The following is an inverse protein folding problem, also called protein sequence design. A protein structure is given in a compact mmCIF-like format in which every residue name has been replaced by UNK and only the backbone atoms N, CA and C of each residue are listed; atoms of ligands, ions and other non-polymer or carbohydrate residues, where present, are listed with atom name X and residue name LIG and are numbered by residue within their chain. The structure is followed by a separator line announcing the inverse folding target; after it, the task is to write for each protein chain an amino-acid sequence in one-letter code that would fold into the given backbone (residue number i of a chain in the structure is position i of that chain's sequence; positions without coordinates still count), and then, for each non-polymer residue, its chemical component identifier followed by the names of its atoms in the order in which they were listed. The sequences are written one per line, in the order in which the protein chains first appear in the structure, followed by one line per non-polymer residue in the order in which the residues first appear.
data_IF_746647635159
#
_entry.id   IF_746647635159
#
_cell.length_a   1.000
_cell.length_b   1.000
_cell.length_c   1.000
_cell.angle_alpha   90.00
_cell.angle_beta   90.00
_cell.angle_gamma   90.00
#
_symmetry.space_group_name_H-M   'P 1'
#
loop_
_entity.id
_entity.type
_entity.pdbx_description
1 polymer ?
#
# COMPACT_ATOMS: atom_id res chain seq x y z
N UNK A 1 17.84 19.99 -29.76
CA UNK A 1 17.57 19.79 -29.56
C UNK A 1 17.59 19.29 -28.53
N UNK A 2 17.35 19.08 -27.93
CA UNK A 2 17.16 18.34 -27.53
C UNK A 2 17.38 17.58 -26.55
N UNK A 3 17.54 17.57 -26.55
CA UNK A 3 18.04 16.53 -25.88
C UNK A 3 18.03 16.64 -24.80
N UNK A 4 17.44 17.41 -23.82
CA UNK A 4 17.38 16.50 -22.45
C UNK A 4 17.27 15.15 -21.90
N UNK A 5 16.38 14.54 -22.93
CA UNK A 5 16.21 13.41 -22.93
C UNK A 5 17.31 12.69 -22.71
N UNK A 6 18.47 12.74 -22.91
CA UNK A 6 19.80 12.52 -22.90
C UNK A 6 19.95 12.36 -21.78
N UNK A 7 19.40 13.11 -20.79
CA UNK A 7 20.07 13.58 -19.64
C UNK A 7 19.55 12.22 -18.49
N UNK A 8 18.62 11.75 -18.70
CA UNK A 8 17.72 10.76 -18.05
C UNK A 8 18.03 9.50 -18.44
N UNK A 9 18.93 8.38 -18.76
CA UNK A 9 19.15 7.18 -18.79
C UNK A 9 18.82 6.63 -17.82
N UNK A 10 18.97 7.76 -16.64
CA UNK A 10 18.44 6.83 -15.43
C UNK A 10 17.43 6.69 -14.86
N UNK A 11 16.58 7.79 -15.63
CA UNK A 11 15.34 7.81 -15.35
C UNK A 11 14.67 6.62 -15.72
N UNK A 12 14.76 6.11 -16.82
CA UNK A 12 14.49 4.71 -17.24
C UNK A 12 14.40 3.72 -16.49
N UNK A 13 15.50 3.55 -15.86
CA UNK A 13 15.48 2.73 -14.62
C UNK A 13 15.05 2.81 -13.79
N UNK A 14 15.12 3.89 -13.49
CA UNK A 14 14.14 4.38 -12.38
C UNK A 14 12.55 4.11 -13.23
N UNK A 15 11.82 4.60 -13.52
CA UNK A 15 10.70 4.26 -14.56
C UNK A 15 10.43 3.25 -14.36
N UNK A 16 11.24 2.00 -14.48
CA UNK A 16 10.81 0.65 -14.79
C UNK A 16 10.97 0.18 -12.99
N UNK A 17 11.58 0.52 -12.22
CA UNK A 17 11.63 -0.02 -10.88
C UNK A 17 10.18 0.71 -10.76
N UNK A 18 9.95 1.63 -10.96
CA UNK A 18 8.53 1.99 -10.08
C UNK A 18 7.66 1.66 -10.32
N UNK A 19 7.30 1.22 -11.59
CA UNK A 19 6.31 0.16 -12.08
C UNK A 19 6.45 -0.84 -11.50
N UNK A 20 7.48 -1.36 -10.98
CA UNK A 20 7.38 -3.16 -10.66
C UNK A 20 6.99 -3.03 -9.66
N UNK A 21 7.22 -1.96 -8.24
CA UNK A 21 6.95 -1.54 -6.96
C UNK A 21 5.38 -1.46 -7.16
N UNK A 22 5.38 -0.32 -7.99
CA UNK A 22 3.65 0.13 -8.16
C UNK A 22 2.77 -1.27 -8.44
N UNK A 23 3.26 -2.32 -9.56
CA UNK A 23 2.44 -3.92 -9.74
C UNK A 23 2.54 -4.37 -8.48
N UNK A 24 3.63 -4.54 -7.45
CA UNK A 24 3.36 -5.32 -5.94
C UNK A 24 2.20 -4.58 -5.28
N UNK A 25 2.14 -3.18 -5.53
CA UNK A 25 1.21 -3.03 -3.93
C UNK A 25 0.40 -2.96 -4.47
N UNK A 26 -0.11 -2.78 -6.23
CA UNK A 26 -1.80 -2.82 -6.51
C UNK A 26 -2.15 -4.63 -6.13
N UNK A 27 -1.41 -5.33 -6.76
CA UNK A 27 -1.43 -6.63 -6.05
C UNK A 27 -1.67 -7.32 -4.49
N UNK A 28 -0.72 -6.51 -3.74
CA UNK A 28 -1.08 -6.38 -2.01
C UNK A 28 -2.92 -5.70 -2.12
N UNK A 29 -3.01 -4.92 -2.50
CA UNK A 29 -4.25 -3.81 -2.47
C UNK A 29 -5.44 -4.48 -2.92
N UNK A 30 -5.13 -5.78 -3.80
CA UNK A 30 -6.38 -6.10 -4.63
C UNK A 30 -6.51 -7.31 -3.43
N UNK A 31 -5.57 -7.97 -3.32
CA UNK A 31 -5.35 -9.03 -2.44
C UNK A 31 -6.11 -8.93 -0.96
N UNK A 32 -5.71 -7.93 -0.19
CA UNK A 32 -6.88 -7.06 1.33
C UNK A 32 -8.03 -7.04 0.64
N UNK A 33 -8.15 -6.22 -0.41
CA UNK A 33 -9.53 -5.79 -1.04
C UNK A 33 -10.75 -7.25 -0.35
N UNK A 34 -10.18 -8.35 -1.30
CA UNK A 34 -10.86 -9.45 -1.62
C UNK A 34 -11.16 -10.28 0.17
N UNK A 35 -9.62 -9.90 0.42
CA UNK A 35 -9.85 -10.35 2.21
C UNK A 35 -10.60 -9.95 3.06
N UNK A 36 -11.02 -8.38 2.88
CA UNK A 36 -11.51 -7.52 3.22
C UNK A 36 -13.21 -7.85 3.56
N UNK A 37 -13.24 -8.02 2.01
CA UNK A 37 -14.81 -8.42 1.42
C UNK A 37 -15.39 -9.63 2.41
N UNK A 38 -14.41 -10.68 2.56
CA UNK A 38 -14.25 -11.95 3.13
C UNK A 38 -14.47 -11.71 5.08
N UNK A 39 -14.45 -10.31 5.17
CA UNK A 39 -14.47 -10.69 6.43
C UNK A 39 -13.49 -10.55 7.08
N UNK A 40 -12.13 -10.67 6.52
CA UNK A 40 -10.86 -11.19 7.19
C UNK A 40 -10.86 -13.21 7.06
N UNK A 41 -12.33 -13.68 6.73
CA UNK A 41 -11.78 -14.98 6.62
C UNK A 41 -12.63 -15.40 8.16
N UNK A 42 -13.08 -14.83 8.76
CA UNK A 42 -13.57 -14.41 10.40
C UNK A 42 -15.19 -14.72 10.19
N UNK A 43 -15.84 -15.77 10.34
CA UNK A 43 -17.27 -15.78 10.43
C UNK A 43 -18.03 -14.29 11.83
N UNK A 44 -18.58 -13.74 11.51
CA UNK A 44 -19.01 -13.06 12.47
C UNK A 44 -19.58 -13.11 13.51
N UNK A 45 -20.29 -14.27 13.93
CA UNK A 45 -20.29 -14.95 14.83
C UNK A 45 -18.98 -15.87 15.79
N UNK A 46 -17.95 -15.63 14.87
CA UNK A 46 -16.40 -16.38 15.85
C UNK A 46 -16.01 -15.16 16.32
N UNK A 47 -16.21 -14.13 16.24
CA UNK A 47 -15.68 -12.88 16.22
C UNK A 47 -14.80 -12.47 17.58
N UNK A 48 -13.37 -12.51 18.16
CA UNK A 48 -13.29 -12.25 19.38
C UNK A 48 -12.11 -11.52 19.56
N UNK A 49 -11.82 -11.03 20.77
CA UNK A 49 -10.94 -9.73 21.02
C UNK A 49 -9.38 -10.38 19.93
N UNK A 50 -8.79 -11.29 20.17
CA UNK A 50 -7.93 -11.38 19.24
C UNK A 50 -7.91 -11.46 17.74
N UNK A 51 -9.02 -12.01 17.30
CA UNK A 51 -9.23 -11.14 15.79
C UNK A 51 -9.42 -9.39 15.72
N UNK A 52 -10.08 -8.68 16.65
CA UNK A 52 -10.07 -7.58 16.72
C UNK A 52 -8.25 -7.14 16.82
N UNK A 53 -7.83 -6.93 17.79
CA UNK A 53 -6.05 -6.75 17.96
C UNK A 53 -5.43 -6.88 16.36
N UNK A 54 -5.50 -8.68 15.49
CA UNK A 54 -5.44 -8.05 14.96
C UNK A 54 -5.37 -7.67 13.01
N UNK A 55 -6.77 -6.99 13.28
CA UNK A 55 -7.36 -5.61 12.31
C UNK A 55 -6.72 -4.40 12.73
N UNK A 56 -6.54 -4.03 14.37
CA UNK A 56 -5.78 -2.97 14.71
C UNK A 56 -4.32 -2.96 14.08
N UNK A 57 -3.41 -4.26 13.89
CA UNK A 57 -2.77 -4.35 13.65
C UNK A 57 -2.07 -3.96 12.49
N UNK A 58 -2.77 -4.27 11.59
CA UNK A 58 -3.34 -4.24 10.21
C UNK A 58 -4.01 -2.73 9.93
N UNK A 59 -4.33 -2.45 10.79
CA UNK A 59 -4.94 -0.64 10.28
C UNK A 59 -3.79 0.16 10.91
N UNK A 60 -3.30 -0.39 11.79
CA UNK A 60 -1.98 1.14 12.18
C UNK A 60 -1.10 0.95 10.67
N UNK A 61 -0.87 -0.25 10.49
CA UNK A 61 0.30 -0.45 9.44
C UNK A 61 -0.08 0.33 8.02
N UNK A 62 -1.24 -0.17 8.09
CA UNK A 62 -1.82 0.79 6.71
C UNK A 62 -1.89 2.39 6.62
N UNK A 63 -2.35 2.58 8.07
CA UNK A 63 -2.45 4.34 8.17
C UNK A 63 -1.32 4.70 8.36
N UNK A 64 0.08 4.06 8.46
CA UNK A 64 1.66 4.62 8.14
C UNK A 64 1.53 4.63 6.56
N UNK A 65 1.08 4.09 5.76
CA UNK A 65 1.28 4.08 4.39
C UNK A 65 0.36 5.55 3.82
N UNK A 66 -1.12 5.24 4.50
CA UNK A 66 -2.13 6.42 4.07
C UNK A 66 -1.30 7.76 4.86
N UNK A 67 -0.89 8.13 5.72
CA UNK A 67 -0.32 9.29 6.06
C UNK A 67 0.69 9.68 5.08
N UNK A 68 1.99 8.62 4.95
CA UNK A 68 2.76 9.04 4.22
C UNK A 68 2.81 9.45 2.56
N UNK A 69 1.89 8.57 2.24
CA UNK A 69 1.30 9.04 0.74
C UNK A 69 0.35 10.38 0.75
N UNK A 70 -0.59 10.53 1.54
CA UNK A 70 -1.52 11.39 1.64
C UNK A 70 -0.69 12.62 2.55
N UNK A 71 0.38 12.43 2.99
CA UNK A 71 1.18 13.85 3.99
C UNK A 71 0.40 13.94 4.75
N UNK A 72 -0.50 13.16 6.11
CA UNK A 72 -1.43 13.22 7.07
C UNK A 72 -0.70 12.80 8.31
N UNK A 73 -1.15 13.04 9.23
CA UNK A 73 -0.80 12.41 10.51
C UNK A 73 0.77 13.10 10.91
N UNK A 74 1.46 12.73 10.91
CA UNK A 74 2.74 12.66 11.47
C UNK A 74 3.81 13.49 9.74
N UNK A 75 3.59 13.01 8.75
CA UNK A 75 3.52 13.44 7.93
C UNK A 75 2.63 14.49 7.32
N UNK A 76 2.17 14.94 7.95
CA UNK A 76 1.07 16.22 7.32
C UNK A 76 2.74 17.51 6.95
N UNK A 77 2.32 18.30 6.37
CA UNK A 77 3.20 19.48 6.37
C UNK A 77 2.80 20.82 6.47
#
# INVERSE_FOLDING_TARGET
MVIPMRNRPDNSKALDAFIAQKAQIDGMLERLTGLSADHFNVHPDEVHWGHVGTLQSYADLLRRITDAAFKEGEHAE
#
